data_IF_683210516509
#
_entry.id   IF_683210516509
#
_cell.length_a   1.000
_cell.length_b   1.000
_cell.length_c   1.000
_cell.angle_alpha   90.00
_cell.angle_beta   90.00
_cell.angle_gamma   90.00
#
_symmetry.space_group_name_H-M   'P 1'
#
loop_
_entity.id
_entity.type
_entity.pdbx_description
1 polymer ?
#
# COMPACT_ATOMS: atom_id res chain seq x y z
N UNK A 1 18.18 0.79 -2.09
CA UNK A 1 17.53 1.63 -2.86
C UNK A 1 16.05 0.91 -2.96
N UNK A 2 15.17 0.98 -2.22
CA UNK A 2 13.94 0.75 -2.14
C UNK A 2 13.12 0.92 -3.47
N UNK A 3 12.80 0.45 -4.30
CA UNK A 3 11.94 0.22 -4.99
C UNK A 3 10.29 0.22 -5.52
N UNK A 4 9.59 0.97 -6.37
CA UNK A 4 7.82 0.56 -5.78
C UNK A 4 7.71 -0.93 -5.96
N UNK A 5 8.63 -1.49 -6.92
CA UNK A 5 8.54 -2.86 -6.93
C UNK A 5 8.78 -3.93 -6.13
N UNK A 6 10.08 -3.83 -5.34
CA UNK A 6 10.06 -4.04 -4.04
C UNK A 6 9.16 -3.93 -2.79
N UNK A 7 8.56 -2.63 -2.74
CA UNK A 7 7.67 -2.37 -1.71
C UNK A 7 5.97 -3.91 -2.01
N UNK A 8 5.52 -3.57 -3.27
CA UNK A 8 4.68 -4.58 -3.82
C UNK A 8 4.97 -5.53 -3.78
N UNK A 9 6.46 -6.18 -4.21
CA UNK A 9 6.45 -7.44 -3.94
C UNK A 9 6.42 -7.41 -2.72
N UNK A 10 7.17 -7.35 -2.00
CA UNK A 10 6.98 -7.76 -0.26
C UNK A 10 5.46 -7.99 0.25
N UNK A 11 4.89 -6.54 -0.01
CA UNK A 11 3.53 -6.31 0.00
C UNK A 11 2.67 -7.62 -0.18
N UNK A 12 2.70 -7.99 -1.21
CA UNK A 12 2.30 -9.24 -1.70
C UNK A 12 1.99 -10.58 -1.47
N UNK A 13 3.44 -10.89 -1.27
CA UNK A 13 4.48 -11.99 -0.32
C UNK A 13 3.67 -11.80 0.98
N UNK A 14 3.58 -11.07 1.66
CA UNK A 14 3.30 -11.02 3.43
C UNK A 14 1.72 -10.80 3.53
N UNK A 15 0.98 -10.23 2.75
CA UNK A 15 -0.34 -10.08 2.15
C UNK A 15 -0.86 -8.68 2.95
N UNK A 16 0.37 -8.02 3.73
CA UNK A 16 0.13 -7.01 4.79
C UNK A 16 0.87 -5.62 4.18
N UNK A 17 0.09 -4.71 4.24
CA UNK A 17 0.42 -3.55 3.82
C UNK A 17 0.57 -2.47 4.79
N UNK A 18 2.19 -2.46 5.94
CA UNK A 18 1.75 -1.43 6.80
C UNK A 18 2.32 0.68 6.31
N UNK A 19 1.63 0.98 7.09
CA UNK A 19 1.52 2.10 6.92
C UNK A 19 2.93 3.45 6.45
N UNK A 20 4.24 3.17 6.44
CA UNK A 20 5.57 3.06 6.39
C UNK A 20 5.75 2.89 5.00
N UNK A 21 5.28 1.58 4.78
CA UNK A 21 5.75 0.93 2.87
C UNK A 21 4.33 1.90 2.25
N UNK A 22 3.30 2.28 2.71
CA UNK A 22 2.58 2.85 1.84
C UNK A 22 3.04 4.35 1.91
N UNK A 23 3.56 5.03 3.19
CA UNK A 23 4.07 6.53 2.93
C UNK A 23 5.10 6.43 1.86
N UNK A 24 6.22 5.28 1.70
CA UNK A 24 7.36 5.48 0.88
C UNK A 24 6.70 5.17 -0.18
N UNK A 25 6.26 4.54 -0.39
CA UNK A 25 5.30 4.28 -1.73
C UNK A 25 4.44 5.71 -2.52
N UNK A 26 3.89 6.16 -1.48
CA UNK A 26 3.35 7.69 -2.02
C UNK A 26 4.83 8.17 -2.23
N UNK A 27 5.48 8.50 -1.44
CA UNK A 27 6.72 9.06 -2.17
C UNK A 27 7.52 9.24 -3.07
N UNK A 28 7.28 7.54 -3.42
CA UNK A 28 7.96 7.29 -4.97
C UNK A 28 7.51 7.44 -5.86
N UNK A 29 5.92 7.36 -5.91
CA UNK A 29 4.66 7.77 -6.82
C UNK A 29 4.73 9.68 -6.83
N UNK A 30 5.39 10.19 -5.87
CA UNK A 30 5.13 11.66 -6.63
C UNK A 30 6.42 12.43 -6.61
N UNK A 31 7.46 11.02 -7.15
CA UNK A 31 8.46 11.81 -7.90
C UNK A 31 8.32 11.28 -9.53
N UNK A 32 8.63 12.30 -10.28
CA UNK A 32 8.23 12.68 -11.32
C UNK A 32 9.13 11.85 -12.65
N UNK A 33 9.73 10.37 -12.31
CA UNK A 33 10.60 9.18 -12.81
C UNK A 33 10.32 8.09 -12.57
N UNK A 34 8.81 8.12 -11.96
CA UNK A 34 8.46 6.44 -11.51
C UNK A 34 8.23 5.62 -13.51
N UNK A 35 8.26 4.66 -13.57
CA UNK A 35 8.24 4.23 -15.10
C UNK A 35 6.96 3.75 -15.20
N UNK A 36 6.45 3.00 -16.58
CA UNK A 36 5.55 2.11 -16.51
C UNK A 36 5.27 0.71 -15.77
N UNK A 37 6.29 0.56 -15.86
CA UNK A 37 6.55 -0.92 -14.73
C UNK A 37 6.27 -0.37 -13.18
N UNK A 38 6.54 0.60 -12.77
CA UNK A 38 6.31 1.08 -11.18
C UNK A 38 4.57 1.27 -11.09
N UNK A 39 4.02 1.68 -12.06
CA UNK A 39 2.70 2.20 -12.13
C UNK A 39 1.78 0.77 -12.28
N UNK A 40 2.16 0.06 -12.94
CA UNK A 40 1.18 -1.44 -13.31
C UNK A 40 1.73 -2.10 -11.78
N UNK A 41 2.71 -2.53 -11.13
CA UNK A 41 3.15 -3.15 -9.93
C UNK A 41 1.71 -2.35 -9.33
N UNK A 42 2.19 -1.00 -8.98
CA UNK A 42 1.23 -0.03 -7.84
C UNK A 42 -0.32 -0.56 -8.29
N UNK A 43 -0.59 -0.40 -9.71
CA UNK A 43 -2.25 -0.82 -10.01
C UNK A 43 -2.23 -2.59 -9.45
N UNK A 44 -1.18 -3.38 -9.06
CA UNK A 44 -1.60 -4.80 -9.23
C UNK A 44 -1.57 -4.68 -7.51
N UNK A 45 -1.29 -3.92 -6.80
CA UNK A 45 -1.28 -3.79 -5.18
C UNK A 45 -2.46 -3.79 -4.81
N UNK A 46 -3.14 -2.12 -5.66
CA UNK A 46 -4.42 -1.74 -5.49
C UNK A 46 -5.57 -2.81 -5.63
N UNK A 47 -5.69 -3.42 -6.93
CA UNK A 47 -6.61 -4.79 -6.83
C UNK A 47 -6.38 -5.64 -5.95
N UNK A 48 -5.04 -6.25 -5.49
CA UNK A 48 -5.06 -7.18 -4.27
C UNK A 48 -5.42 -6.49 -3.22
N UNK A 49 -4.92 -5.25 -2.70
CA UNK A 49 -5.88 -4.91 -1.29
C UNK A 49 -7.75 -4.38 -1.61
N UNK A 50 -7.94 -4.01 -2.96
CA UNK A 50 -9.31 -4.13 -2.93
C UNK A 50 -10.88 -5.55 -2.91
N UNK A 51 -9.09 -6.59 -3.47
CA UNK A 51 -10.03 -8.01 -3.25
C UNK A 51 -9.53 -8.56 -2.01
N UNK A 52 -9.58 -7.82 -1.05
CA UNK A 52 -8.94 -8.34 -0.01
C UNK A 52 -8.14 -9.14 0.56
N UNK A 53 -7.13 -10.00 -0.43
CA UNK A 53 -6.01 -10.46 -0.36
C UNK A 53 -5.08 -9.54 0.42
N UNK A 54 -4.74 -8.38 0.57
CA UNK A 54 -3.66 -7.60 1.16
C UNK A 54 -4.73 -6.62 2.27
N UNK A 55 -4.24 -7.02 3.66
CA UNK A 55 -4.72 -5.92 4.74
C UNK A 55 -3.94 -4.52 4.53
N UNK A 56 -4.48 -3.33 4.83
CA UNK A 56 -3.93 -2.34 5.18
C UNK A 56 -4.33 -1.67 6.47
N UNK A 57 -3.22 -1.56 7.29
CA UNK A 57 -2.97 -1.13 8.68
C UNK A 57 -3.39 0.45 8.77
N UNK A 58 -3.51 1.21 7.35
CA UNK A 58 -4.23 2.15 7.76
C UNK A 58 -5.55 2.01 7.45
N UNK A 59 -6.24 1.43 6.83
CA UNK A 59 -7.18 0.89 6.30
C UNK A 59 -8.14 0.54 8.38
N UNK A 60 -7.46 -0.80 9.03
CA UNK A 60 -7.51 -0.96 10.19
C UNK A 60 -7.35 0.12 11.40
N UNK A 61 -6.67 0.80 11.03
CA UNK A 61 -6.74 1.97 11.58
C UNK A 61 -7.49 3.41 11.60
N UNK A 62 -8.04 3.03 10.52
CA UNK A 62 -9.21 4.76 10.51
C UNK A 62 -10.74 3.35 11.15
N UNK A 63 -10.22 2.19 10.57
CA UNK A 63 -12.03 1.48 11.13
C UNK A 63 -11.85 1.02 13.01
N UNK A 64 -11.16 1.10 13.32
CA UNK A 64 -10.37 1.46 15.00
C UNK A 64 -10.93 2.71 15.37
N UNK A 65 -10.26 4.16 14.50
CA UNK A 65 -10.83 4.79 14.74
C UNK A 65 -12.46 5.38 15.10
N UNK A 66 -12.97 5.16 13.69
CA UNK A 66 -14.52 4.80 14.03
C UNK A 66 -14.96 4.66 14.75
N UNK A 67 -14.96 3.44 15.16
CA UNK A 67 -15.35 2.24 15.91
C UNK A 67 -15.24 3.41 17.95
N UNK A 68 -14.14 3.81 18.43
CA UNK A 68 -13.80 4.44 19.31
C UNK A 68 -14.38 6.22 19.53
N UNK A 69 -15.01 6.70 18.16
CA UNK A 69 -15.16 8.13 18.31
C UNK A 69 -16.83 7.97 18.58
N UNK A 70 -17.68 6.66 17.77
CA UNK A 70 -18.59 6.64 18.14
C UNK A 70 -19.40 5.95 18.85
N UNK A 71 -18.81 5.93 20.21
CA UNK A 71 -18.58 4.73 21.15
C UNK A 71 -19.14 5.56 22.78
#
# INVERSE_FOLDING_TARGET
MTSIREIVGQTLETGYLPLEAEDQLRRLLQQTKYGWEDLNAFIKLQQAAMEGQIRQESREADELHYLLVNS
#
